data_IF_632940843296
#
_entry.id   IF_632940843296
#
_cell.length_a   1.000
_cell.length_b   1.000
_cell.length_c   1.000
_cell.angle_alpha   90.00
_cell.angle_beta   90.00
_cell.angle_gamma   90.00
#
_symmetry.space_group_name_H-M   'P 1'
#
loop_
_entity.id
_entity.type
_entity.pdbx_description
1 polymer ?
#
# COMPACT_ATOMS: atom_id res chain seq x y z
N UNK A 1 -73.71 -7.07 9.36
CA UNK A 1 -74.26 -7.98 9.25
C UNK A 1 -74.47 -7.71 7.67
N UNK A 2 -74.56 -8.57 6.69
CA UNK A 2 -75.38 -8.47 5.61
C UNK A 2 -75.16 -8.00 3.88
N UNK A 3 -74.27 -8.22 3.51
CA UNK A 3 -74.02 -7.81 1.74
C UNK A 3 -75.48 -9.08 1.41
N UNK A 4 -76.13 -9.14 0.36
CA UNK A 4 -75.48 -8.59 -1.00
C UNK A 4 -76.62 -8.01 -1.87
N UNK A 5 -76.49 -7.32 -3.41
CA UNK A 5 -76.89 -8.49 -4.32
C UNK A 5 -76.58 -7.70 -5.92
N UNK A 6 -75.89 -8.23 -6.45
CA UNK A 6 -75.80 -8.51 -7.91
C UNK A 6 -76.90 -7.84 -9.14
N UNK A 7 -76.70 -7.69 -10.03
CA UNK A 7 -76.88 -8.55 -11.79
C UNK A 7 -76.41 -6.77 -12.57
N UNK A 8 -75.69 -7.02 -13.15
CA UNK A 8 -75.62 -7.93 -14.58
C UNK A 8 -76.83 -7.02 -15.76
N UNK A 9 -75.84 -6.24 -16.79
CA UNK A 9 -76.01 -5.88 -18.17
C UNK A 9 -75.16 -5.31 -19.04
N UNK A 10 -74.15 -6.19 -19.85
CA UNK A 10 -74.40 -7.12 -20.74
C UNK A 10 -74.48 -6.22 -22.14
N UNK A 11 -73.27 -6.52 -22.76
CA UNK A 11 -72.40 -6.46 -24.04
C UNK A 11 -73.18 -5.33 -25.08
N UNK A 12 -71.80 -4.87 -25.85
CA UNK A 12 -71.25 -4.07 -26.65
C UNK A 12 -70.12 -4.30 -27.50
N UNK A 13 -69.82 -4.91 -28.05
CA UNK A 13 -68.62 -5.75 -28.83
C UNK A 13 -68.11 -4.64 -29.65
N UNK A 14 -66.68 -4.30 -29.64
CA UNK A 14 -66.19 -3.76 -30.38
C UNK A 14 -64.35 -4.28 -30.59
N UNK A 15 -64.61 -4.99 -31.04
CA UNK A 15 -63.12 -5.72 -31.69
C UNK A 15 -62.46 -4.67 -32.72
N UNK A 16 -61.03 -4.42 -32.41
CA UNK A 16 -60.29 -4.06 -33.50
C UNK A 16 -58.75 -3.77 -32.34
N UNK A 17 -58.10 -4.72 -33.50
CA UNK A 17 -56.97 -5.04 -33.20
C UNK A 17 -55.91 -3.77 -32.98
N UNK A 18 -54.55 -3.71 -32.23
CA UNK A 18 -53.42 -3.27 -32.97
C UNK A 18 -52.90 -3.68 -31.72
N UNK A 19 -51.93 -4.82 -31.91
CA UNK A 19 -50.44 -5.06 -31.63
C UNK A 19 -49.81 -4.03 -30.84
N UNK A 20 -49.46 -5.22 -29.45
CA UNK A 20 -48.11 -4.67 -28.87
C UNK A 20 -47.05 -3.79 -28.93
N UNK A 21 -46.93 -2.91 -27.90
CA UNK A 21 -45.49 -2.91 -27.90
C UNK A 21 -45.09 -2.89 -25.98
N UNK A 22 -45.05 -3.93 -24.86
CA UNK A 22 -44.70 -3.53 -23.98
C UNK A 22 -42.92 -2.99 -23.34
N UNK A 23 -42.89 -1.73 -23.50
CA UNK A 23 -41.37 -1.75 -22.42
C UNK A 23 -41.77 -0.50 -21.75
N UNK A 24 -41.67 -0.86 -20.30
CA UNK A 24 -41.90 -0.22 -19.58
C UNK A 24 -40.41 0.96 -19.35
N UNK A 25 -40.72 2.31 -19.36
CA UNK A 25 -39.80 3.77 -19.29
C UNK A 25 -39.51 3.53 -17.85
N UNK A 26 -38.72 2.73 -17.07
CA UNK A 26 -38.57 3.38 -15.63
C UNK A 26 -37.44 3.86 -16.28
N UNK A 27 -37.40 5.16 -15.02
CA UNK A 27 -35.98 6.15 -15.48
C UNK A 27 -34.42 5.07 -14.85
N UNK A 28 -34.05 4.69 -15.44
CA UNK A 28 -32.59 4.54 -14.96
C UNK A 28 -32.13 5.51 -14.36
N UNK A 29 -31.68 5.05 -13.04
CA UNK A 29 -30.27 6.44 -12.41
C UNK A 29 -29.05 5.87 -12.80
N UNK A 30 -29.02 6.29 -14.11
CA UNK A 30 -27.85 6.86 -14.61
C UNK A 30 -26.82 7.85 -13.97
N UNK A 31 -26.24 6.89 -12.33
CA UNK A 31 -25.20 7.31 -12.34
C UNK A 31 -24.17 7.85 -13.23
N UNK A 32 -24.20 8.90 -14.00
CA UNK A 32 -23.23 9.53 -14.65
C UNK A 32 -22.10 9.80 -13.59
N UNK A 33 -20.75 8.86 -14.21
CA UNK A 33 -19.78 9.15 -13.57
C UNK A 33 -19.43 10.57 -13.15
N UNK A 34 -19.57 11.21 -12.54
CA UNK A 34 -18.84 12.59 -12.21
C UNK A 34 -17.48 12.13 -11.65
N UNK A 35 -16.55 12.15 -12.88
CA UNK A 35 -15.12 12.01 -12.54
C UNK A 35 -14.66 12.85 -11.97
N UNK A 36 -14.88 13.12 -10.01
CA UNK A 36 -14.11 13.81 -9.12
C UNK A 36 -12.43 13.64 -9.73
N UNK A 37 -12.23 14.77 -10.70
CA UNK A 37 -10.96 14.99 -10.72
C UNK A 37 -10.06 15.17 -9.25
N UNK A 38 -9.80 14.06 -8.81
CA UNK A 38 -8.81 13.82 -7.45
C UNK A 38 -7.50 15.10 -7.29
N UNK A 39 -7.95 15.72 -7.16
CA UNK A 39 -6.77 16.85 -6.62
C UNK A 39 -5.52 16.91 -5.94
N UNK A 40 -4.38 16.34 -7.37
CA UNK A 40 -3.31 15.99 -6.66
C UNK A 40 -3.01 16.89 -5.90
N UNK A 41 -2.79 16.60 -4.39
CA UNK A 41 -2.15 17.31 -3.39
C UNK A 41 -0.74 17.44 -3.46
N UNK A 42 0.07 18.29 -3.86
CA UNK A 42 1.57 18.21 -3.45
C UNK A 42 2.15 18.43 -2.38
N UNK A 43 2.58 17.72 -1.96
CA UNK A 43 3.44 17.81 -0.38
C UNK A 43 4.85 17.12 -0.63
N UNK A 44 5.52 17.90 0.19
CA UNK A 44 7.09 17.82 0.01
C UNK A 44 7.07 17.77 1.63
N UNK A 45 6.98 16.54 2.50
CA UNK A 45 7.59 17.06 4.11
C UNK A 45 8.55 15.45 4.59
N UNK A 46 9.23 16.31 5.20
CA UNK A 46 10.34 15.42 6.64
C UNK A 46 9.62 15.59 7.33
N UNK A 47 9.21 14.27 8.16
CA UNK A 47 9.64 14.66 9.65
C UNK A 47 10.10 13.14 10.22
N UNK A 48 10.93 14.11 11.53
CA UNK A 48 11.83 12.94 12.22
C UNK A 48 11.41 13.56 13.94
N UNK A 49 10.82 12.13 14.21
CA UNK A 49 10.15 12.11 15.89
C UNK A 49 11.35 10.73 16.15
N UNK A 50 11.25 11.36 17.73
CA UNK A 50 12.35 10.35 18.72
C UNK A 50 11.93 10.07 19.91
N UNK A 51 12.10 9.02 19.67
CA UNK A 51 11.67 8.55 21.72
C UNK A 51 12.70 7.95 22.68
N UNK A 52 13.13 8.73 23.55
CA UNK A 52 13.88 7.69 23.92
C UNK A 52 13.99 8.42 25.98
N UNK A 53 13.79 7.56 26.68
CA UNK A 53 14.13 6.94 28.44
C UNK A 53 15.01 6.27 28.85
N UNK A 54 15.40 6.39 29.93
CA UNK A 54 16.25 5.91 31.05
C UNK A 54 15.16 5.48 32.59
N UNK A 55 15.47 4.29 33.21
CA UNK A 55 14.57 3.73 34.17
C UNK A 55 14.52 4.70 35.33
N UNK A 56 15.84 5.52 35.00
CA UNK A 56 16.07 5.88 36.83
C UNK A 56 15.25 6.96 36.64
N UNK A 57 14.66 7.53 35.60
CA UNK A 57 13.89 9.35 35.57
C UNK A 57 12.78 8.74 35.69
N UNK A 58 12.49 9.76 36.80
CA UNK A 58 10.85 10.05 37.23
C UNK A 58 9.65 10.53 36.48
N UNK A 59 10.21 10.73 34.89
CA UNK A 59 9.38 11.25 33.62
C UNK A 59 9.93 10.15 32.93
N UNK A 60 9.06 9.56 32.24
CA UNK A 60 9.36 9.11 31.10
C UNK A 60 8.17 9.19 30.23
N UNK A 61 8.81 9.65 28.55
CA UNK A 61 7.67 9.79 27.70
C UNK A 61 8.24 8.46 26.64
N UNK A 62 6.96 7.03 27.07
CA UNK A 62 7.22 6.00 26.52
C UNK A 62 6.47 6.16 24.70
N UNK A 63 6.29 7.10 24.31
CA UNK A 63 5.07 7.25 22.66
C UNK A 63 5.66 8.33 22.52
N UNK A 64 6.00 8.76 20.90
CA UNK A 64 5.67 9.75 19.92
C UNK A 64 4.96 9.57 19.21
N UNK A 65 4.45 10.46 18.36
CA UNK A 65 3.64 10.36 17.28
C UNK A 65 3.90 11.47 16.29
N UNK A 66 3.68 11.29 15.23
CA UNK A 66 3.84 11.93 14.20
C UNK A 66 2.86 12.07 12.82
N UNK A 67 2.62 13.13 12.24
CA UNK A 67 1.31 12.95 11.17
C UNK A 67 1.93 12.56 9.93
N UNK A 68 1.10 11.35 9.17
CA UNK A 68 1.30 10.67 7.90
C UNK A 68 0.56 12.02 7.14
N UNK A 69 0.67 12.77 5.79
CA UNK A 69 0.11 13.62 5.19
C UNK A 69 -1.10 12.63 4.44
N UNK A 70 -2.44 13.11 4.40
CA UNK A 70 -3.17 12.30 3.82
C UNK A 70 -3.93 11.27 4.65
N UNK A 71 -3.08 10.53 5.23
CA UNK A 71 -3.34 9.23 5.86
C UNK A 71 -3.75 9.39 7.22
N UNK A 72 -3.07 9.82 8.50
CA UNK A 72 -3.41 9.78 9.60
C UNK A 72 -2.32 10.29 10.31
N UNK A 73 -1.60 8.97 11.10
CA UNK A 73 -0.53 9.27 11.98
C UNK A 73 -0.48 8.05 12.38
N UNK A 74 1.24 8.26 13.05
CA UNK A 74 1.88 7.03 13.13
C UNK A 74 2.57 7.41 14.51
N UNK A 75 2.85 6.20 15.59
CA UNK A 75 2.76 6.31 16.86
C UNK A 75 4.22 5.20 17.26
N UNK A 76 4.98 5.06 17.19
CA UNK A 76 6.56 4.86 18.27
C UNK A 76 5.99 5.21 19.51
N UNK A 77 6.03 3.81 19.96
CA UNK A 77 5.95 3.21 21.22
C UNK A 77 7.09 2.36 21.88
N UNK A 78 7.96 2.99 22.58
CA UNK A 78 8.58 1.90 23.67
C UNK A 78 8.36 1.95 24.85
N UNK A 79 8.30 0.50 25.08
CA UNK A 79 7.95 0.03 26.47
C UNK A 79 8.49 -1.31 26.39
N UNK A 80 8.82 -1.63 27.96
CA UNK A 80 8.81 -3.09 28.13
C UNK A 80 8.54 -4.19 27.78
N UNK A 81 6.92 -4.20 27.73
CA UNK A 81 6.10 -5.14 27.25
C UNK A 81 5.27 -4.42 26.17
N UNK A 82 5.48 -3.32 25.35
CA UNK A 82 5.34 -2.43 24.04
C UNK A 82 5.87 -1.62 23.19
N UNK A 83 6.95 -2.76 22.71
CA UNK A 83 7.94 -1.99 21.54
C UNK A 83 7.06 -1.80 20.38
N UNK A 84 6.86 -1.22 19.84
CA UNK A 84 6.16 -1.10 18.35
C UNK A 84 5.83 0.11 17.67
N UNK A 85 5.78 -0.24 16.23
CA UNK A 85 4.92 0.96 15.60
C UNK A 85 3.97 0.87 15.04
N UNK A 86 3.23 1.72 15.50
CA UNK A 86 1.53 1.76 15.08
C UNK A 86 1.07 3.62 14.04
N UNK A 87 0.32 2.32 12.67
CA UNK A 87 -0.68 3.64 12.42
C UNK A 87 -1.85 3.56 13.23
N UNK A 88 -2.51 4.86 13.16
CA UNK A 88 -3.81 5.20 12.99
C UNK A 88 -4.14 6.08 11.49
N UNK A 89 -4.98 5.80 10.73
CA UNK A 89 -5.39 6.53 9.79
C UNK A 89 -6.19 7.58 10.19
N UNK A 90 -6.86 8.29 9.42
CA UNK A 90 -7.77 9.09 10.14
C UNK A 90 -9.40 8.55 9.65
N UNK A 91 -9.47 7.68 8.58
CA UNK A 91 -10.68 7.07 8.40
C UNK A 91 -10.20 5.72 8.15
N UNK A 92 -10.94 4.47 8.58
CA UNK A 92 -11.35 3.33 8.17
C UNK A 92 -11.50 2.88 6.57
N UNK A 93 -12.32 3.37 6.05
CA UNK A 93 -13.21 3.63 4.93
C UNK A 93 -12.00 3.16 3.37
N UNK A 94 -11.06 4.07 3.58
CA UNK A 94 -9.90 3.60 2.91
C UNK A 94 -9.24 2.52 2.97
N UNK A 95 -8.13 1.62 2.49
CA UNK A 95 -7.62 0.27 3.17
C UNK A 95 -6.06 1.22 3.46
N UNK A 96 -5.19 0.94 4.77
CA UNK A 96 -4.14 1.93 4.74
C UNK A 96 -3.15 0.70 5.29
N UNK A 97 -2.05 0.40 4.71
CA UNK A 97 -0.98 -0.16 4.87
C UNK A 97 -0.15 -0.04 5.76
N UNK A 98 0.89 -0.32 6.04
CA UNK A 98 2.56 0.16 6.57
C UNK A 98 2.88 -1.39 6.34
N UNK A 99 3.71 -1.60 5.15
CA UNK A 99 4.71 -2.19 4.40
C UNK A 99 5.88 -1.98 5.57
N UNK A 100 6.85 -3.16 5.96
CA UNK A 100 8.07 -2.75 6.93
C UNK A 100 9.44 -3.44 5.95
N UNK A 101 9.97 -3.70 5.92
CA UNK A 101 11.37 -4.92 6.36
C UNK A 101 12.16 -4.56 7.36
N UNK A 102 12.37 -5.01 8.56
CA UNK A 102 12.95 -5.46 9.56
C UNK A 102 14.21 -6.09 9.81
N UNK A 103 15.20 -5.12 9.38
CA UNK A 103 16.61 -5.63 9.65
C UNK A 103 17.19 -5.60 11.22
N UNK A 104 17.45 -6.82 11.67
CA UNK A 104 18.13 -7.28 13.02
C UNK A 104 19.43 -8.25 12.99
N UNK A 105 20.64 -7.78 14.02
CA UNK A 105 21.17 -8.65 14.18
C UNK A 105 20.64 -9.98 15.63
N UNK A 106 20.55 -11.24 14.83
CA UNK A 106 20.61 -12.25 16.36
C UNK A 106 20.74 -13.19 16.08
N UNK A 107 21.60 -13.95 17.01
CA UNK A 107 22.28 -14.86 17.46
C UNK A 107 23.79 -14.99 16.69
N UNK A 108 24.48 -13.61 16.48
CA UNK A 108 25.47 -13.33 15.66
C UNK A 108 25.24 -13.51 14.26
N UNK A 109 23.79 -13.56 13.46
CA UNK A 109 23.64 -13.49 12.32
C UNK A 109 22.24 -11.96 11.83
N UNK A 110 22.59 -11.92 10.44
CA UNK A 110 22.28 -10.43 10.34
C UNK A 110 20.13 -11.04 9.69
N UNK A 111 19.51 -10.58 10.18
CA UNK A 111 18.13 -11.08 9.60
C UNK A 111 16.87 -10.35 9.18
N UNK A 112 16.21 -10.69 8.70
CA UNK A 112 15.10 -9.83 7.64
C UNK A 112 13.95 -10.23 8.06
N UNK A 113 12.91 -8.97 8.30
CA UNK A 113 11.15 -10.10 8.36
C UNK A 113 10.63 -8.70 7.72
N UNK A 114 9.35 -8.85 6.69
CA UNK A 114 9.21 -8.60 6.22
C UNK A 114 7.53 -8.69 6.86
N UNK A 115 6.77 -7.34 7.26
CA UNK A 115 5.59 -7.32 7.76
C UNK A 115 4.79 -6.32 6.79
N UNK A 116 3.53 -6.66 6.70
CA UNK A 116 2.27 -5.90 6.75
C UNK A 116 1.40 -5.24 7.46
N UNK A 117 0.96 -4.01 8.00
CA UNK A 117 0.16 -3.73 9.18
C UNK A 117 -1.02 -3.20 8.38
N UNK A 118 -2.30 -3.63 8.81
CA UNK A 118 -3.31 -3.29 7.83
C UNK A 118 -4.03 -2.55 8.63
N UNK A 119 -4.75 -1.11 8.34
CA UNK A 119 -6.34 -0.93 8.97
C UNK A 119 -7.41 -0.92 7.87
N UNK A 120 -8.29 -0.87 7.49
CA UNK A 120 -9.55 -1.16 7.23
C UNK A 120 -11.06 -1.38 7.39
N UNK A 121 -11.84 -0.84 7.27
CA UNK A 121 -13.40 -1.57 7.58
C UNK A 121 -14.09 -2.42 6.50
N UNK A 122 -13.34 -3.13 5.43
CA UNK A 122 -13.68 -3.92 4.13
C UNK A 122 -12.65 -4.66 4.28
N UNK A 123 -12.66 -6.19 5.08
CA UNK A 123 -12.02 -7.67 4.41
C UNK A 123 -11.82 -7.90 3.09
N UNK A 124 -12.93 -7.61 2.84
CA UNK A 124 -12.86 -8.24 1.13
C UNK A 124 -13.60 -7.23 0.26
N UNK A 125 -14.03 -6.96 -1.42
CA UNK A 125 -15.02 -6.42 -1.80
C UNK A 125 -16.24 -6.89 -1.79
N UNK A 126 -16.57 -7.95 -1.11
CA UNK A 126 -18.30 -8.89 -0.31
C UNK A 126 -18.38 -7.98 1.34
N UNK A 127 -17.41 -7.45 2.15
CA UNK A 127 -17.55 -7.19 2.88
C UNK A 127 -18.81 -6.16 3.11
N UNK A 128 -19.49 -6.53 4.60
CA UNK A 128 -20.72 -5.92 4.70
C UNK A 128 -19.77 -4.79 5.66
N UNK A 129 -18.88 -4.38 5.81
CA UNK A 129 -17.97 -3.57 6.45
C UNK A 129 -18.29 -4.09 8.10
N UNK A 130 -18.37 -5.18 8.83
CA UNK A 130 -18.45 -6.08 10.20
C UNK A 130 -16.91 -7.05 9.89
N UNK A 131 -15.79 -6.76 9.01
CA UNK A 131 -15.05 -7.94 8.65
C UNK A 131 -13.82 -7.05 8.89
N UNK A 132 -14.11 -5.73 8.71
CA UNK A 132 -12.89 -4.71 8.69
C UNK A 132 -11.62 -4.93 10.31
N UNK A 133 -10.27 -4.46 10.13
CA UNK A 133 -9.52 -4.37 10.91
C UNK A 133 -9.85 -3.34 12.20
N UNK A 134 -9.69 -3.01 13.62
CA UNK A 134 -9.92 -2.26 14.66
C UNK A 134 -8.98 -0.91 14.04
N UNK A 135 -9.22 0.57 14.64
CA UNK A 135 -8.81 1.69 14.11
C UNK A 135 -7.77 2.16 13.97
N UNK A 136 -6.62 0.93 14.74
CA UNK A 136 -5.22 1.15 14.79
C UNK A 136 -4.66 -0.45 14.39
N UNK A 137 -3.67 -0.72 13.91
CA UNK A 137 -2.62 -1.74 13.65
C UNK A 137 -1.26 -1.22 13.91
N UNK A 138 -0.84 -2.15 14.26
CA UNK A 138 1.01 -2.43 14.84
C UNK A 138 1.30 -3.40 14.61
N UNK A 139 3.01 -3.11 14.51
CA UNK A 139 3.91 -4.33 14.66
C UNK A 139 4.83 -4.05 15.33
N UNK A 140 4.88 -5.14 16.57
CA UNK A 140 5.98 -5.47 17.13
C UNK A 140 7.49 -5.54 16.78
N UNK A 141 8.06 -4.89 17.84
CA UNK A 141 9.60 -4.63 16.84
C UNK A 141 10.40 -5.97 18.08
N UNK A 142 9.81 -6.64 18.98
CA UNK A 142 10.03 -7.60 19.60
C UNK A 142 9.38 -9.04 18.80
N UNK A 143 11.05 -10.30 18.77
CA UNK A 143 10.29 -11.54 17.62
C UNK A 143 9.52 -12.28 18.28
N UNK A 144 9.80 -12.45 19.30
CA UNK A 144 8.82 -13.39 20.34
C UNK A 144 7.89 -12.67 21.40
N UNK A 145 7.00 -13.60 22.25
CA UNK A 145 6.00 -13.16 22.85
C UNK A 145 6.37 -12.84 24.22
N UNK A 146 7.54 -12.99 24.62
CA UNK A 146 8.17 -12.69 25.68
C UNK A 146 9.51 -11.53 24.96
N UNK A 147 9.72 -10.16 25.64
CA UNK A 147 10.43 -9.13 25.06
C UNK A 147 11.74 -9.50 25.17
N UNK A 148 12.70 -9.57 25.03
CA UNK A 148 14.56 -9.30 24.44
C UNK A 148 14.69 -8.36 25.43
N UNK A 149 15.71 -8.71 26.80
CA UNK A 149 16.03 -7.69 27.60
C UNK A 149 17.09 -6.71 26.67
N UNK A 150 18.14 -7.25 25.17
CA UNK A 150 18.52 -6.39 24.47
C UNK A 150 17.91 -6.71 23.28
N UNK A 151 17.85 -5.61 22.35
CA UNK A 151 17.51 -5.32 21.29
C UNK A 151 18.35 -4.39 20.76
N UNK A 152 18.52 -4.31 18.90
CA UNK A 152 18.75 -3.18 18.23
C UNK A 152 18.48 -4.00 16.74
N UNK A 153 17.87 -2.47 15.90
CA UNK A 153 17.42 -2.83 15.02
C UNK A 153 17.33 -1.67 13.75
N UNK A 154 17.41 -2.01 12.34
CA UNK A 154 16.61 -1.05 11.57
C UNK A 154 15.50 -0.87 10.54
N UNK A 155 14.71 -0.43 10.16
CA UNK A 155 13.75 -0.87 9.17
C UNK A 155 13.41 0.15 8.24
N UNK A 156 12.85 -0.20 7.05
CA UNK A 156 12.49 0.69 5.71
C UNK A 156 10.88 0.00 5.70
N UNK A 157 10.40 1.31 5.02
CA UNK A 157 8.86 0.92 4.60
C UNK A 157 8.24 1.90 4.27
N UNK A 158 6.82 2.04 3.66
CA UNK A 158 6.03 2.50 3.19
C UNK A 158 4.76 2.27 3.89
N UNK A 159 4.06 3.58 4.10
CA UNK A 159 2.75 4.28 4.84
C UNK A 159 1.81 4.46 3.33
N UNK A 160 1.20 3.94 3.02
CA UNK A 160 0.27 4.02 1.81
C UNK A 160 -1.15 4.04 1.86
N UNK A 161 -2.00 4.53 1.42
CA UNK A 161 -3.64 4.12 1.82
C UNK A 161 -4.07 3.93 0.38
N UNK A 162 -4.76 3.38 -0.25
CA UNK A 162 -5.95 2.85 -1.27
C UNK A 162 -7.17 2.87 -1.02
N UNK A 163 -8.07 2.93 -2.23
CA UNK A 163 -9.57 2.79 -2.02
C UNK A 163 -10.46 1.80 -1.47
N UNK A 164 -10.93 1.98 -0.76
CA UNK A 164 -11.62 0.46 0.11
C UNK A 164 -11.23 -0.82 -1.11
N UNK A 165 -11.21 -2.09 -0.28
CA UNK A 165 -11.28 -3.16 -0.89
C UNK A 165 -12.50 -3.50 -1.87
N UNK A 166 -13.94 -2.51 -1.61
CA UNK A 166 -15.16 -3.20 -2.26
C UNK A 166 -15.57 -1.62 -3.27
N UNK A 167 -14.42 -1.27 -3.47
CA UNK A 167 -14.67 0.19 -4.30
C UNK A 167 -13.23 -0.64 -5.27
N UNK A 168 -13.58 0.43 -6.78
CA UNK A 168 -12.25 0.39 -8.09
C UNK A 168 -10.87 0.90 -7.22
N UNK A 169 -9.49 0.24 -8.12
CA UNK A 169 -8.67 0.21 -7.34
C UNK A 169 -8.33 2.14 -8.03
N UNK A 170 -8.57 2.43 -8.81
CA UNK A 170 -8.33 4.14 -9.19
C UNK A 170 -7.03 4.10 -10.30
N UNK A 171 -6.75 3.10 -10.50
CA UNK A 171 -4.96 3.24 -11.20
C UNK A 171 -3.87 3.49 -10.54
N UNK A 172 -3.48 5.41 -10.59
CA UNK A 172 -2.47 5.65 -9.80
C UNK A 172 -3.12 6.22 -8.64
N UNK A 173 -1.95 6.40 -7.64
CA UNK A 173 -2.25 6.51 -6.19
C UNK A 173 -2.84 8.20 -5.77
N UNK A 174 -3.53 8.09 -5.48
CA UNK A 174 -4.66 9.55 -5.21
C UNK A 174 -4.61 10.08 -3.66
N UNK A 175 -3.62 9.29 -2.37
CA UNK A 175 -3.64 9.52 -1.20
C UNK A 175 -2.02 9.94 -1.25
N UNK A 176 -1.08 10.73 -0.38
CA UNK A 176 0.64 10.77 -0.52
C UNK A 176 0.99 9.26 -0.25
N UNK A 177 2.19 9.32 -0.46
CA UNK A 177 2.65 7.71 0.34
C UNK A 177 4.10 8.56 0.84
N UNK A 178 4.08 7.80 1.83
CA UNK A 178 5.37 8.29 3.14
C UNK A 178 6.00 7.21 2.80
N UNK A 179 7.46 7.17 2.76
CA UNK A 179 8.18 5.84 3.20
C UNK A 179 8.66 6.59 4.67
N UNK A 180 9.50 5.82 4.89
CA UNK A 180 9.57 5.40 6.52
C UNK A 180 10.96 5.04 6.88
N UNK A 181 11.91 5.49 7.55
CA UNK A 181 13.19 5.16 8.51
C UNK A 181 13.03 4.89 9.57
N UNK A 182 12.91 3.76 10.31
CA UNK A 182 12.95 2.89 11.25
C UNK A 182 14.34 2.95 12.35
N UNK A 183 14.91 2.92 13.25
CA UNK A 183 15.81 2.53 13.96
C UNK A 183 15.33 2.39 15.36
N UNK A 184 15.96 1.25 16.08
CA UNK A 184 15.50 0.91 17.87
C UNK A 184 16.60 0.69 18.48
N UNK A 185 16.91 0.58 19.46
CA UNK A 185 17.95 -0.19 20.28
C UNK A 185 17.13 0.25 21.91
N UNK A 186 17.27 -1.17 22.29
CA UNK A 186 16.90 -1.37 24.00
C UNK A 186 17.97 -2.26 24.75
N UNK A 187 17.97 -1.76 25.93
CA UNK A 187 18.71 -2.75 26.88
C UNK A 187 18.02 -2.72 28.33
N UNK A 188 18.45 -3.90 28.80
CA UNK A 188 18.27 -4.16 30.89
C UNK A 188 16.70 -3.81 30.63
N UNK A 189 15.77 -4.09 29.53
CA UNK A 189 14.32 -4.64 30.05
C UNK A 189 14.04 -5.47 30.86
N UNK A 190 14.53 -6.78 31.36
CA UNK A 190 14.47 -7.49 32.39
C UNK A 190 15.03 -6.38 34.20
N UNK A 191 16.22 -5.35 34.09
CA UNK A 191 16.19 -4.87 35.28
C UNK A 191 15.60 -3.58 35.74
N UNK A 192 14.23 -3.69 36.03
CA UNK A 192 13.48 -2.79 36.52
C UNK A 192 14.22 -1.34 37.18
N UNK A 193 14.03 0.05 36.70
CA UNK A 193 15.22 0.87 37.28
C UNK A 193 16.38 1.24 36.71
N UNK A 194 17.04 0.52 35.72
CA UNK A 194 17.91 0.25 35.01
C UNK A 194 17.80 0.28 33.49
N UNK A 195 16.53 -0.07 32.65
CA UNK A 195 16.14 0.14 31.36
C UNK A 195 16.13 1.51 30.64
N UNK A 196 17.27 1.06 29.49
CA UNK A 196 17.23 2.15 28.78
C UNK A 196 16.31 1.65 27.15
N UNK A 197 15.79 2.65 26.56
CA UNK A 197 15.20 2.81 25.05
C UNK A 197 15.67 4.11 24.14
N UNK A 198 15.88 3.40 22.70
CA UNK A 198 15.94 4.56 22.06
C UNK A 198 15.01 4.02 20.76
N UNK A 199 13.95 5.10 20.22
CA UNK A 199 13.67 5.23 19.22
C UNK A 199 13.54 6.14 18.07
N UNK A 200 13.68 5.92 17.11
CA UNK A 200 14.39 7.54 15.82
C UNK A 200 13.11 6.67 14.85
N UNK A 201 12.42 7.75 14.72
CA UNK A 201 11.54 7.18 12.56
C UNK A 201 11.75 8.42 12.08
N UNK A 202 12.01 8.42 10.96
CA UNK A 202 12.17 9.53 9.98
C UNK A 202 10.98 9.17 9.22
N UNK A 203 9.72 10.05 8.94
CA UNK A 203 9.21 9.69 7.75
C UNK A 203 9.74 11.21 6.43
N UNK A 204 9.25 10.41 5.36
CA UNK A 204 9.46 10.99 4.11
C UNK A 204 8.65 11.55 2.95
N UNK A 205 7.55 12.19 2.81
CA UNK A 205 6.70 12.06 1.71
C UNK A 205 6.88 13.33 0.19
N UNK A 206 6.68 12.42 -0.48
CA UNK A 206 7.46 13.26 -2.14
C UNK A 206 6.39 13.28 -3.05
N UNK A 207 5.69 13.65 -3.20
CA UNK A 207 4.63 13.39 -4.48
C UNK A 207 4.59 13.99 -5.63
N UNK A 208 5.67 14.44 -5.94
CA UNK A 208 6.51 15.07 -6.98
C UNK A 208 7.61 13.67 -7.56
N UNK A 209 7.45 12.36 -6.68
CA UNK A 209 8.66 11.54 -7.45
C UNK A 209 7.67 10.11 -6.84
N UNK A 210 6.57 10.27 -6.02
CA UNK A 210 5.89 9.17 -5.61
C UNK A 210 5.25 8.31 -6.78
N UNK A 211 5.05 6.96 -6.85
CA UNK A 211 4.46 6.26 -8.05
C UNK A 211 3.89 4.84 -7.93
N UNK A 212 3.00 4.38 -8.32
CA UNK A 212 2.12 3.03 -7.44
C UNK A 212 1.37 2.86 -8.44
N UNK A 213 0.22 1.75 -8.68
CA UNK A 213 -1.00 0.91 -9.00
C UNK A 213 -1.80 0.65 -7.82
N UNK A 214 -2.83 0.60 -8.18
CA UNK A 214 -3.98 0.22 -7.12
C UNK A 214 -5.38 -0.25 -8.22
N UNK A 215 -5.30 -1.53 -8.34
CA UNK A 215 -5.78 -2.52 -9.37
C UNK A 215 -6.79 -3.75 -8.60
N UNK A 216 -8.43 -3.62 -8.73
CA UNK A 216 -8.83 -4.64 -8.02
C UNK A 216 -9.71 -5.50 -9.46
N UNK A 217 -10.38 -6.76 -9.28
CA UNK A 217 -10.51 -7.44 -10.07
C UNK A 217 -12.01 -7.74 -10.56
N UNK A 218 -13.05 -6.33 -10.18
CA UNK A 218 -14.56 -6.33 -10.78
C UNK A 218 -14.77 -5.76 -12.08
N UNK A 219 -14.28 -4.51 -12.35
CA UNK A 219 -13.78 -3.70 -13.48
C UNK A 219 -12.98 -3.28 -14.21
N UNK A 220 -11.89 -3.16 -13.48
CA UNK A 220 -10.31 -2.74 -14.13
C UNK A 220 -9.65 -3.70 -14.74
N UNK A 221 -10.23 -5.24 -14.91
CA UNK A 221 -9.41 -6.24 -15.75
C UNK A 221 -9.58 -5.99 -17.23
N UNK A 222 -9.76 -5.08 -17.78
CA UNK A 222 -9.39 -4.96 -18.91
C UNK A 222 -8.86 -3.43 -19.38
N UNK A 223 -8.76 -2.41 -18.08
CA UNK A 223 -8.50 -0.98 -18.82
C UNK A 223 -7.30 -0.48 -18.41
N UNK A 224 -7.25 -0.74 -16.92
CA UNK A 224 -6.08 -0.04 -15.99
C UNK A 224 -5.35 -0.53 -15.30
N UNK A 225 -4.51 -1.80 -16.14
CA UNK A 225 -3.14 -2.69 -15.82
C UNK A 225 -1.92 -2.11 -15.31
N UNK A 226 -2.20 -0.66 -16.05
CA UNK A 226 -0.76 -0.02 -15.98
C UNK A 226 -1.04 1.31 -15.52
N UNK A 227 -0.16 1.94 -14.89
CA UNK A 227 0.00 3.74 -14.28
C UNK A 227 1.59 3.97 -14.75
N UNK A 228 1.38 5.37 -15.14
CA UNK A 228 2.52 6.13 -15.70
C UNK A 228 2.99 7.14 -15.04
N UNK A 229 4.09 7.28 -14.52
CA UNK A 229 4.37 8.70 -13.79
C UNK A 229 5.55 9.17 -13.81
N UNK A 230 5.69 10.66 -14.43
CA UNK A 230 6.50 11.49 -14.65
C UNK A 230 7.37 11.92 -13.90
N UNK A 231 8.69 11.47 -13.32
CA UNK A 231 9.59 11.59 -12.49
C UNK A 231 10.93 13.01 -12.68
N UNK A 232 10.40 14.00 -11.62
CA UNK A 232 11.83 14.71 -12.52
C UNK A 232 13.19 14.28 -12.62
N UNK A 233 13.94 14.81 -14.04
CA UNK A 233 15.17 14.35 -14.07
C UNK A 233 15.37 12.88 -14.12
N UNK A 234 14.46 11.72 -14.09
CA UNK A 234 14.30 10.14 -14.62
C UNK A 234 13.80 10.37 -15.70
N UNK A 235 12.75 10.35 -15.99
CA UNK A 235 11.85 10.03 -17.28
C UNK A 235 10.36 9.59 -16.66
N UNK A 236 9.67 8.56 -17.26
CA UNK A 236 8.51 7.43 -16.75
C UNK A 236 8.95 6.50 -15.93
N UNK A 237 8.15 6.45 -14.68
CA UNK A 237 8.02 5.49 -13.97
C UNK A 237 6.89 4.54 -14.30
N UNK A 238 6.84 3.71 -14.87
CA UNK A 238 5.47 2.44 -15.49
C UNK A 238 5.51 1.69 -14.63
N UNK A 239 4.35 1.47 -14.27
CA UNK A 239 3.97 0.49 -12.94
C UNK A 239 3.00 -0.61 -13.98
N UNK A 240 3.22 -1.84 -13.83
CA UNK A 240 2.02 -2.88 -14.41
C UNK A 240 1.66 -4.06 -13.36
N UNK A 241 0.39 -3.90 -13.50
CA UNK A 241 -0.20 -5.35 -12.64
C UNK A 241 -1.01 -5.68 -13.94
N UNK A 242 -1.24 -7.49 -14.25
CA UNK A 242 -1.62 -8.29 -15.20
C UNK A 242 -1.69 -9.38 -14.78
N UNK A 243 -2.81 -9.80 -14.03
CA UNK A 243 -3.21 -11.21 -13.27
C UNK A 243 -3.23 -12.22 -14.73
N UNK A 244 -2.82 -12.99 -14.80
CA UNK A 244 -2.36 -14.54 -15.42
C UNK A 244 -1.53 -14.00 -16.71
N UNK A 245 -0.20 -13.14 -16.86
CA UNK A 245 0.52 -12.89 -17.70
C UNK A 245 1.32 -14.27 -17.49
N UNK A 246 1.66 -14.92 -18.45
CA UNK A 246 2.75 -15.65 -19.04
C UNK A 246 4.16 -15.22 -18.44
N UNK A 247 4.47 -14.39 -18.23
CA UNK A 247 5.68 -13.89 -18.31
C UNK A 247 6.14 -13.14 -16.71
N UNK A 248 5.33 -12.03 -16.59
CA UNK A 248 5.13 -11.29 -14.88
C UNK A 248 4.42 -10.79 -14.75
N UNK A 249 3.71 -10.84 -13.81
CA UNK A 249 2.24 -10.90 -13.06
C UNK A 249 2.22 -9.17 -12.32
N UNK A 250 3.55 -8.67 -11.97
CA UNK A 250 3.51 -7.23 -11.53
C UNK A 250 5.30 -6.71 -11.89
N UNK A 251 5.35 -5.43 -12.54
CA UNK A 251 6.61 -5.02 -12.63
C UNK A 251 6.85 -3.72 -12.60
N UNK A 252 7.94 -3.44 -12.22
CA UNK A 252 8.54 -1.71 -12.43
C UNK A 252 9.25 -1.79 -13.82
N UNK A 253 9.00 -0.48 -14.48
CA UNK A 253 10.39 -0.35 -15.54
C UNK A 253 10.07 1.39 -15.54
N UNK A 254 11.49 1.85 -15.86
CA UNK A 254 11.99 3.28 -15.79
C UNK A 254 12.31 3.16 -17.55
N UNK A 255 11.02 4.61 -18.49
CA UNK A 255 11.53 4.73 -19.23
C UNK A 255 12.55 6.49 -19.41
N UNK A 256 14.05 6.21 -19.58
CA UNK A 256 14.83 7.61 -19.14
C UNK A 256 14.36 8.31 -19.96
N UNK A 257 14.55 9.53 -19.67
CA UNK A 257 14.64 10.74 -19.79
C UNK A 257 16.23 11.27 -21.00
N UNK A 258 16.01 11.81 -21.82
CA UNK A 258 17.35 12.97 -22.40
C UNK A 258 18.24 12.21 -23.08
N UNK A 259 19.31 12.55 -23.75
CA UNK A 259 19.95 12.38 -25.19
C UNK A 259 20.82 11.33 -24.92
N UNK A 260 21.46 11.03 -24.12
CA UNK A 260 22.00 9.48 -23.81
C UNK A 260 21.60 8.30 -22.94
N UNK A 261 20.53 7.86 -23.01
CA UNK A 261 19.79 6.60 -22.32
C UNK A 261 20.20 6.05 -21.71
N UNK A 262 21.79 4.98 -22.76
CA UNK A 262 22.61 4.49 -22.52
C UNK A 262 23.76 4.35 -21.75
N UNK A 263 23.39 4.98 -20.50
CA UNK A 263 24.55 5.27 -19.71
C UNK A 263 23.85 5.25 -18.20
N UNK A 264 22.19 5.24 -18.66
CA UNK A 264 21.58 4.69 -17.47
C UNK A 264 21.08 3.36 -16.81
N UNK A 265 21.27 3.05 -15.51
CA UNK A 265 20.86 2.06 -15.10
C UNK A 265 19.81 1.84 -13.98
N UNK A 266 19.37 0.72 -13.44
CA UNK A 266 18.65 0.40 -11.84
C UNK A 266 19.56 -0.59 -11.07
N UNK A 267 19.93 -0.44 -10.24
CA UNK A 267 20.09 -1.75 -9.29
C UNK A 267 18.61 -1.89 -8.31
N UNK A 268 18.58 -2.96 -7.74
CA UNK A 268 17.55 -3.20 -7.39
C UNK A 268 17.60 -4.11 -6.05
N UNK A 269 17.31 -4.33 -4.71
CA UNK A 269 16.65 -5.35 -3.78
C UNK A 269 15.47 -5.88 -4.15
N UNK A 270 15.31 -7.03 -3.68
CA UNK A 270 14.20 -7.85 -3.16
C UNK A 270 14.16 -7.86 -1.95
N UNK A 271 13.25 -7.56 -0.90
CA UNK A 271 12.98 -8.14 0.05
C UNK A 271 11.75 -9.00 0.07
N UNK A 272 11.38 -10.06 0.88
CA UNK A 272 10.41 -11.38 1.22
C UNK A 272 10.86 -11.70 2.18
N UNK A 273 9.64 -12.09 2.42
CA UNK A 273 9.81 -13.10 4.11
C UNK A 273 10.29 -12.99 5.34
N UNK A 274 11.19 -13.79 6.09
CA UNK A 274 11.35 -13.49 7.48
C UNK A 274 12.59 -14.74 7.61
N UNK A 275 13.49 -14.38 7.95
CA UNK A 275 14.91 -15.51 8.27
C UNK A 275 16.17 -14.93 7.54
N UNK A 276 17.53 -15.34 7.39
CA UNK A 276 18.92 -14.87 7.46
C UNK A 276 18.47 -14.05 6.24
N UNK A 277 19.52 -12.63 6.40
CA UNK A 277 19.26 -11.77 4.86
C UNK A 277 19.86 -12.18 3.87
N UNK A 278 21.07 -13.36 3.51
CA UNK A 278 21.20 -13.94 2.73
C UNK A 278 20.56 -15.05 2.06
N UNK A 279 19.14 -14.94 2.45
CA UNK A 279 18.12 -16.05 2.03
C UNK A 279 17.07 -15.02 1.31
N UNK A 280 16.70 -13.88 1.87
CA UNK A 280 15.76 -13.53 2.03
C UNK A 280 15.56 -11.78 1.22
N UNK A 281 17.16 -11.64 0.93
CA UNK A 281 17.81 -10.05 0.07
C UNK A 281 18.13 -10.49 -1.17
N UNK A 282 17.50 -10.41 -2.14
CA UNK A 282 18.62 -10.58 -3.20
C UNK A 282 18.82 -9.13 -3.99
N UNK A 283 20.16 -8.56 -4.18
CA UNK A 283 20.69 -7.66 -4.74
C UNK A 283 20.75 -8.18 -5.91
N UNK A 284 20.49 -6.97 -7.07
CA UNK A 284 20.80 -7.03 -8.26
C UNK A 284 21.18 -5.82 -9.26
N UNK A 285 22.60 -5.92 -9.20
CA UNK A 285 23.19 -4.33 -10.18
C UNK A 285 23.03 -4.41 -11.19
N UNK A 286 23.28 -2.94 -11.86
CA UNK A 286 23.74 -2.59 -13.44
C UNK A 286 22.38 -3.17 -14.05
N UNK A 287 21.24 -3.05 -13.92
CA UNK A 287 20.31 -3.48 -15.02
C UNK A 287 20.07 -2.24 -15.91
N UNK A 288 20.81 -2.10 -17.19
CA UNK A 288 21.72 -1.79 -18.22
C UNK A 288 19.93 -1.68 -19.21
N UNK A 289 19.91 -0.24 -19.44
CA UNK A 289 19.50 0.45 -21.21
C UNK A 289 18.88 -0.47 -21.84
N UNK A 290 17.42 -0.92 -22.18
CA UNK A 290 17.28 -1.76 -23.63
C UNK A 290 17.29 -0.84 -24.76
N UNK A 291 17.65 -0.93 -25.53
CA UNK A 291 17.37 0.45 -26.49
C UNK A 291 16.80 -0.52 -27.60
N UNK A 292 15.89 -1.73 -27.23
CA UNK A 292 15.08 -2.60 -28.03
C UNK A 292 13.46 -1.68 -27.49
N UNK A 293 13.55 -1.67 -26.39
CA UNK A 293 12.09 -1.56 -25.50
C UNK A 293 12.15 -0.23 -24.99
N UNK A 294 13.36 0.32 -24.95
CA UNK A 294 13.34 1.84 -24.62
C UNK A 294 13.58 1.86 -22.57
N UNK A 295 13.80 0.87 -21.71
CA UNK A 295 13.30 0.64 -20.71
C UNK A 295 14.64 0.56 -19.79
N UNK A 296 14.18 0.72 -18.73
CA UNK A 296 15.04 0.22 -17.40
C UNK A 296 14.56 -0.94 -16.79
N UNK A 297 14.77 -2.11 -16.87
CA UNK A 297 13.59 -3.10 -16.51
C UNK A 297 12.83 -3.80 -17.78
N UNK A 298 11.74 -4.67 -17.83
CA UNK A 298 10.64 -4.64 -16.56
C UNK A 298 11.56 -5.40 -15.78
N UNK A 299 11.46 -4.94 -14.57
CA UNK A 299 11.52 -5.45 -13.00
C UNK A 299 10.54 -5.99 -12.18
N UNK A 300 10.28 -7.48 -12.06
CA UNK A 300 9.37 -8.27 -11.84
C UNK A 300 9.13 -7.71 -10.12
N UNK A 301 7.99 -7.48 -9.41
CA UNK A 301 8.09 -7.17 -8.20
C UNK A 301 7.66 -8.30 -7.54
N UNK A 302 7.75 -8.57 -5.82
CA UNK A 302 7.45 -9.54 -5.09
C UNK A 302 5.90 -9.21 -5.04
N UNK A 303 5.51 -11.02 -4.92
CA UNK A 303 4.16 -10.66 -4.80
C UNK A 303 3.21 -9.90 -3.28
N UNK A 304 4.38 -10.15 -2.25
CA UNK A 304 3.92 -9.92 -1.25
C UNK A 304 4.73 -9.39 -0.30
N UNK A 305 5.68 -8.06 -0.58
CA UNK A 305 7.06 -7.90 0.10
C UNK A 305 7.26 -6.45 -0.27
N UNK A 306 8.63 -5.93 -0.01
CA UNK A 306 9.10 -4.94 -0.14
C UNK A 306 10.59 -4.87 -1.37
N UNK A 307 10.63 -3.50 -1.89
CA UNK A 307 11.82 -3.79 -2.67
C UNK A 307 12.32 -2.49 -2.08
N UNK A 308 13.64 -1.78 -2.44
CA UNK A 308 14.82 -0.86 -2.90
C UNK A 308 15.18 -0.80 -4.18
N UNK A 309 14.77 0.16 -4.90
CA UNK A 309 14.99 0.23 -6.06
C UNK A 309 16.33 1.91 -6.01
N UNK A 310 17.26 1.97 -7.18
CA UNK A 310 18.26 3.01 -7.29
C UNK A 310 18.17 2.96 -8.44
N UNK A 311 17.81 4.36 -8.93
CA UNK A 311 17.80 4.57 -11.02
C UNK A 311 19.08 5.96 -10.58
N UNK A 312 19.61 5.24 -11.87
CA UNK A 312 20.42 6.53 -12.56
C UNK A 312 20.13 6.65 -13.87
N UNK A 313 19.85 8.45 -13.80
CA UNK A 313 19.57 8.78 -15.60
C UNK A 313 20.77 9.97 -15.74
N UNK A 314 21.19 9.88 -16.65
CA UNK A 314 22.26 10.84 -17.09
C UNK A 314 22.75 11.95 -15.78
N UNK A 315 23.42 10.82 -14.81
CA UNK A 315 24.02 11.41 -13.48
C UNK A 315 22.91 11.82 -12.75
N UNK A 316 21.90 11.84 -12.91
CA UNK A 316 20.72 12.36 -11.62
C UNK A 316 20.30 10.43 -10.95
N UNK A 317 20.70 10.41 -9.42
CA UNK A 317 20.12 9.59 -8.52
C UNK A 317 18.88 9.59 -8.45
N UNK A 318 18.09 8.59 -8.21
CA UNK A 318 17.26 8.65 -7.39
C UNK A 318 16.94 7.41 -6.83
N UNK A 319 16.36 7.08 -5.41
CA UNK A 319 16.55 6.11 -4.65
C UNK A 319 15.01 5.77 -4.05
N UNK A 320 14.20 4.47 -4.32
CA UNK A 320 12.95 4.34 -3.80
C UNK A 320 12.66 3.30 -2.72
N UNK A 321 11.86 3.35 -2.14
CA UNK A 321 11.24 2.32 -1.21
C UNK A 321 9.81 1.69 -1.98
N UNK A 322 9.89 0.44 -2.75
CA UNK A 322 8.38 0.31 -2.66
C UNK A 322 7.94 -1.27 -2.08
N UNK A 323 6.41 -0.95 -1.88
CA UNK A 323 5.65 -2.57 -1.05
C UNK A 323 5.18 -2.01 -2.60
N UNK A 324 4.73 -4.09 -2.70
CA UNK A 324 4.01 -4.43 -3.27
C UNK A 324 2.98 -5.67 -2.59
N UNK A 325 1.45 -5.54 -2.92
CA UNK A 325 0.53 -6.43 -2.42
C UNK A 325 -0.26 -7.25 -3.62
N UNK A 326 0.03 -8.92 -3.72
CA UNK A 326 -0.88 -9.11 -5.09
C UNK A 326 -1.61 -10.53 -4.26
N UNK A 327 -2.93 -10.20 -4.70
CA UNK A 327 -3.66 -12.01 -4.49
C UNK A 327 -4.68 -11.38 -5.88
N UNK A 328 -4.85 -12.13 -6.43
CA UNK A 328 -5.08 -13.11 -8.22
C UNK A 328 -5.80 -14.30 -7.98
N UNK A 329 -5.92 -14.78 -6.90
CA UNK A 329 -6.30 -16.31 -7.01
C UNK A 329 -7.48 -16.70 -6.54
N UNK A 330 -8.64 -15.64 -7.03
CA UNK A 330 -10.07 -16.23 -6.61
C UNK A 330 -10.86 -16.20 -7.94
N UNK A 331 -10.31 -17.11 -8.22
CA UNK A 331 -11.33 -18.13 -9.50
C UNK A 331 -12.74 -18.16 -9.69
N UNK A 332 -13.28 -18.20 -7.99
CA UNK A 332 -14.93 -18.02 -8.04
C UNK A 332 -15.35 -16.96 -7.12
N UNK A 333 -14.77 -15.86 -7.05
CA UNK A 333 -14.66 -14.65 -6.64
C UNK A 333 -13.59 -13.43 -7.13
N UNK A 334 -13.82 -13.32 -8.79
CA UNK A 334 -12.23 -12.52 -9.18
C UNK A 334 -12.70 -10.78 -8.44
N UNK A 335 -13.96 -10.96 -8.52
CA UNK A 335 -13.84 -9.17 -7.45
C UNK A 335 -13.23 -9.17 -6.39
N UNK A 336 -12.47 -10.30 -5.76
CA UNK A 336 -11.59 -9.86 -4.51
C UNK A 336 -10.41 -9.66 -4.94
N UNK A 337 -9.67 -10.35 -5.97
CA UNK A 337 -8.69 -10.11 -6.92
C UNK A 337 -8.16 -8.46 -6.49
N UNK A 338 -6.66 -8.56 -6.11
CA UNK A 338 -6.23 -7.04 -6.28
C UNK A 338 -4.59 -6.80 -6.10
N UNK A 339 -4.04 -5.75 -6.87
CA UNK A 339 -3.00 -5.83 -7.25
C UNK A 339 -2.68 -3.88 -6.54
N UNK A 340 -1.79 -4.03 -5.28
CA UNK A 340 -1.74 -2.63 -4.99
C UNK A 340 -0.01 -2.71 -4.71
N UNK A 341 0.65 -1.61 -5.50
CA UNK A 341 2.03 -0.99 -5.20
C UNK A 341 2.35 0.56 -5.27
N UNK A 342 3.08 0.59 -4.13
CA UNK A 342 3.41 1.85 -3.91
C UNK A 342 4.63 2.35 -3.86
N UNK A 343 5.38 2.93 -4.03
CA UNK A 343 6.39 3.59 -3.89
C UNK A 343 6.36 5.44 -3.92
N UNK A 344 8.00 5.17 -3.17
CA UNK A 344 8.56 6.66 -3.38
C UNK A 344 9.50 7.31 -2.40
N UNK A 345 10.74 7.98 -2.19
CA UNK A 345 11.86 8.35 -2.22
C UNK A 345 12.12 7.73 -0.92
N UNK A 346 13.26 7.11 -0.84
CA UNK A 346 14.04 6.67 0.27
C UNK A 346 14.28 8.03 1.27
N UNK A 347 13.69 7.91 2.72
CA UNK A 347 13.94 8.96 3.75
C UNK A 347 15.42 9.50 4.00
#
# INVERSE_FOLDING_TARGET
>A
MTAPTTRLLSIGTGLLLLASLLAALGPSPSYGERAVSARKVTVQKDKRIVVSWKGERKRRVYQKSASVPGIGAVDLVCRPNSTQVRIRPNSRSPETQMWMAKFETKGGKDVVAVKNVRVYTYATAADNGRGGTGPKASEGLNQKGSIEDFQKGNAYGVISQRPSRAQDGLGAPTTPITSFKLTWWWERFDYPGHQYCNMSLTLHTDTTRQFGLNWHGTTEGSARTTSTTTIPGVGEAIVTCEPGSNTYDQTVAFRPTGNNPGTSFLDYEYIQGEGDVDLHVDHVDDLDYDPVTGLLGPVELPRNGMMRLWVSVNGVKRAYVLSSYYVVNNDQNPALDSCEIAATPLP
#
